data_IF_226914540236
#
_entry.id   IF_226914540236
#
_cell.length_a   1.000
_cell.length_b   1.000
_cell.length_c   1.000
_cell.angle_alpha   90.00
_cell.angle_beta   90.00
_cell.angle_gamma   90.00
#
_symmetry.space_group_name_H-M   'P 1'
#
loop_
_entity.id
_entity.type
_entity.pdbx_description
1 polymer ?
#
# COMPACT_ATOMS: atom_id res chain seq x y z
N UNK A 1 -5.24 -50.26 -40.37
CA UNK A 1 -5.54 -51.33 -39.85
C UNK A 1 -4.98 -51.83 -38.58
N UNK A 2 -6.14 -51.80 -37.80
CA UNK A 2 -6.36 -52.52 -36.10
C UNK A 2 -5.31 -51.99 -35.33
N UNK A 3 -5.79 -51.01 -34.42
CA UNK A 3 -6.26 -51.27 -33.39
C UNK A 3 -5.57 -51.39 -31.81
N UNK A 4 -5.62 -50.79 -30.82
CA UNK A 4 -5.42 -51.42 -29.55
C UNK A 4 -5.15 -50.12 -28.17
N UNK A 5 -6.05 -50.05 -27.51
CA UNK A 5 -6.46 -48.91 -26.71
C UNK A 5 -5.47 -48.87 -25.56
N UNK A 6 -5.04 -47.53 -24.76
CA UNK A 6 -4.94 -46.89 -23.86
C UNK A 6 -5.19 -47.52 -22.56
N UNK A 7 -4.47 -47.64 -21.24
CA UNK A 7 -5.23 -48.17 -20.39
C UNK A 7 -4.73 -46.69 -19.41
N UNK A 8 -5.16 -46.18 -18.71
CA UNK A 8 -4.78 -45.08 -17.65
C UNK A 8 -5.26 -45.48 -16.24
N UNK A 9 -4.65 -46.26 -15.74
CA UNK A 9 -4.61 -46.33 -13.88
C UNK A 9 -4.13 -46.97 -13.58
N UNK A 10 -2.36 -46.67 -13.55
CA UNK A 10 -1.30 -46.70 -12.77
C UNK A 10 -0.38 -45.82 -11.77
N UNK A 11 -1.14 -45.46 -10.62
CA UNK A 11 -0.18 -44.95 -9.47
C UNK A 11 0.96 -45.08 -9.56
N UNK A 12 2.09 -44.04 -9.63
CA UNK A 12 3.28 -44.82 -9.00
C UNK A 12 3.46 -44.50 -7.47
N UNK A 13 3.42 -45.74 -6.93
CA UNK A 13 3.85 -45.79 -5.18
C UNK A 13 5.34 -45.70 -5.42
N UNK A 14 6.06 -44.43 -4.83
CA UNK A 14 6.95 -43.99 -4.45
C UNK A 14 7.69 -44.64 -2.41
N UNK A 15 8.41 -46.50 -3.10
CA UNK A 15 9.27 -46.45 -1.97
C UNK A 15 10.26 -45.44 -1.61
N UNK A 16 10.13 -45.25 -0.15
CA UNK A 16 11.55 -44.86 0.54
C UNK A 16 12.06 -45.66 0.71
N UNK A 17 13.36 -46.07 0.08
CA UNK A 17 14.77 -46.82 0.47
C UNK A 17 15.62 -45.65 1.76
N UNK A 18 15.74 -46.54 2.65
CA UNK A 18 16.63 -45.79 4.02
C UNK A 18 18.13 -46.08 2.95
N UNK A 19 18.52 -44.85 3.47
CA UNK A 19 20.14 -45.19 3.18
C UNK A 19 20.45 -44.43 4.56
N UNK A 20 21.74 -45.05 5.37
CA UNK A 20 22.26 -45.57 6.65
C UNK A 20 24.04 -45.35 6.31
N UNK A 21 23.92 -44.27 7.16
CA UNK A 21 25.36 -44.24 8.02
C UNK A 21 26.81 -44.18 7.37
N UNK A 22 27.64 -43.51 6.77
CA UNK A 22 28.87 -43.48 7.74
C UNK A 22 29.56 -42.31 7.74
N UNK A 23 29.72 -42.13 9.39
CA UNK A 23 30.79 -41.29 9.96
C UNK A 23 32.27 -40.98 9.40
N UNK A 24 32.47 -39.57 9.99
CA UNK A 24 33.80 -39.51 10.06
C UNK A 24 33.50 -38.37 10.91
N UNK A 25 34.49 -38.91 12.23
CA UNK A 25 34.92 -37.89 13.44
C UNK A 25 36.20 -37.38 13.19
N UNK A 26 37.13 -35.68 13.68
CA UNK A 26 37.63 -35.73 14.23
C UNK A 26 37.69 -34.83 15.28
N UNK A 27 38.03 -35.21 16.57
CA UNK A 27 38.08 -34.39 17.51
C UNK A 27 39.55 -33.18 17.52
N UNK A 28 39.39 -32.06 18.05
CA UNK A 28 40.53 -31.36 18.75
C UNK A 28 39.84 -30.28 19.51
N UNK A 29 40.22 -30.97 20.87
CA UNK A 29 40.42 -29.84 22.10
C UNK A 29 41.00 -28.24 21.35
N UNK A 30 40.10 -27.39 22.54
CA UNK A 30 41.06 -26.75 23.24
C UNK A 30 40.26 -25.22 23.39
N UNK A 31 40.00 -24.57 24.54
CA UNK A 31 39.82 -22.95 24.60
C UNK A 31 38.72 -22.74 24.82
N UNK A 32 37.80 -23.04 26.33
CA UNK A 32 37.07 -21.96 26.81
C UNK A 32 37.37 -20.59 27.17
N UNK A 33 36.81 -19.59 26.69
CA UNK A 33 37.38 -18.06 26.60
C UNK A 33 35.86 -17.37 26.94
N UNK A 34 35.21 -17.34 27.70
CA UNK A 34 34.08 -16.43 27.68
C UNK A 34 34.35 -14.67 27.78
N UNK A 35 33.83 -14.92 26.42
CA UNK A 35 33.83 -12.86 25.30
C UNK A 35 32.43 -12.80 25.53
N UNK A 36 32.20 -11.67 26.26
CA UNK A 36 30.63 -11.25 26.44
C UNK A 36 30.51 -10.53 25.40
N UNK A 37 29.75 -10.87 24.06
CA UNK A 37 29.38 -10.22 22.91
C UNK A 37 27.93 -8.86 23.93
N UNK A 38 28.75 -7.90 23.86
CA UNK A 38 27.91 -6.57 23.84
C UNK A 38 27.66 -6.43 22.61
N UNK A 39 26.19 -6.70 22.39
CA UNK A 39 25.19 -6.40 21.15
C UNK A 39 25.13 -4.84 21.81
N UNK A 40 25.35 -3.88 21.08
CA UNK A 40 24.89 -2.01 20.99
C UNK A 40 23.49 -1.88 20.81
N UNK A 41 22.93 -2.25 22.00
CA UNK A 41 21.17 -1.43 22.42
C UNK A 41 21.75 -0.29 21.99
N UNK A 42 21.01 0.26 21.51
CA UNK A 42 21.10 2.00 21.88
C UNK A 42 19.73 1.97 22.68
N UNK A 43 19.92 1.78 23.98
CA UNK A 43 18.53 2.40 25.01
C UNK A 43 18.83 3.47 25.23
N UNK A 44 18.35 4.10 25.09
CA UNK A 44 18.00 5.25 25.67
C UNK A 44 17.85 5.80 27.37
N UNK A 45 18.51 6.43 28.14
CA UNK A 45 18.54 6.11 29.50
C UNK A 45 16.60 6.44 29.71
N UNK A 46 16.00 5.63 31.11
CA UNK A 46 14.57 5.99 30.83
C UNK A 46 14.34 6.84 31.25
N UNK A 47 13.07 7.96 31.11
CA UNK A 47 12.77 9.00 31.19
C UNK A 47 12.49 9.03 32.93
N UNK A 48 12.48 9.38 33.79
CA UNK A 48 12.85 9.39 35.42
C UNK A 48 11.17 9.70 35.18
N UNK A 49 10.02 9.41 34.87
CA UNK A 49 8.48 9.63 35.38
C UNK A 49 8.16 8.44 35.69
N UNK A 50 7.64 8.22 37.18
CA UNK A 50 6.77 7.02 37.55
C UNK A 50 6.01 6.38 36.88
N UNK A 51 6.06 5.14 35.97
CA UNK A 51 5.18 4.61 35.43
C UNK A 51 4.41 3.48 36.06
N UNK A 52 4.35 3.32 37.78
CA UNK A 52 3.68 2.47 38.80
C UNK A 52 2.31 2.93 38.69
N UNK A 53 1.75 3.89 38.32
CA UNK A 53 0.15 4.35 38.95
C UNK A 53 -0.70 3.31 38.50
N UNK A 54 -0.65 3.09 36.79
CA UNK A 54 -1.57 2.14 36.19
C UNK A 54 -1.29 0.61 35.59
N UNK A 55 -0.19 0.32 36.10
CA UNK A 55 0.61 -0.60 35.49
C UNK A 55 -0.53 -2.00 35.92
N UNK A 56 -0.97 -1.71 36.81
CA UNK A 56 -2.34 -2.81 36.64
C UNK A 56 -3.05 -2.53 35.82
N UNK A 57 -4.14 -1.65 35.43
CA UNK A 57 -5.21 -1.36 34.90
C UNK A 57 -4.24 -1.48 33.08
N UNK A 58 -3.41 -1.08 33.08
CA UNK A 58 -2.23 -1.44 31.27
C UNK A 58 -2.55 -2.57 31.50
N UNK A 59 -1.98 -3.54 32.64
CA UNK A 59 -2.31 -4.80 31.94
C UNK A 59 -3.90 -5.77 31.73
N UNK A 60 -5.11 -5.11 32.78
CA UNK A 60 -6.36 -5.84 32.04
C UNK A 60 -6.52 -5.13 31.18
N UNK A 61 -5.96 -3.74 30.56
CA UNK A 61 -6.71 -3.64 28.91
C UNK A 61 -5.61 -4.18 28.07
N UNK A 62 -4.42 -4.68 28.29
CA UNK A 62 -3.50 -5.01 27.27
C UNK A 62 -3.82 -6.51 26.88
N UNK A 63 -4.53 -7.70 28.01
CA UNK A 63 -5.49 -8.72 28.11
C UNK A 63 -6.59 -8.66 27.18
N UNK A 64 -7.74 -7.60 27.65
CA UNK A 64 -8.58 -7.68 26.86
C UNK A 64 -8.62 -7.40 25.13
N UNK A 65 -7.25 -6.63 24.88
CA UNK A 65 -7.40 -6.29 23.17
C UNK A 65 -6.54 -7.33 23.02
N UNK A 66 -5.80 -8.43 23.41
CA UNK A 66 -5.13 -9.37 23.51
C UNK A 66 -6.36 -10.32 22.77
N UNK A 67 -7.44 -10.36 24.16
CA UNK A 67 -8.85 -11.57 23.79
C UNK A 67 -9.48 -11.48 22.46
N UNK A 68 -9.41 -10.05 22.12
CA UNK A 68 -10.55 -9.41 20.93
C UNK A 68 -9.27 -9.69 19.64
N UNK A 69 -8.56 -9.50 19.36
CA UNK A 69 -7.42 -10.07 18.52
C UNK A 69 -7.49 -11.57 18.59
N UNK A 70 -7.09 -12.56 19.58
CA UNK A 70 -7.56 -14.20 19.80
C UNK A 70 -8.78 -14.37 19.19
N UNK A 71 -9.71 -13.46 19.41
CA UNK A 71 -11.40 -13.93 18.61
C UNK A 71 -11.26 -13.40 17.33
N UNK A 72 -10.46 -12.87 16.79
CA UNK A 72 -10.33 -12.48 15.64
C UNK A 72 -9.51 -13.50 14.32
N UNK A 73 -9.31 -13.57 15.11
CA UNK A 73 -8.24 -14.87 14.57
C UNK A 73 -8.58 -16.59 14.60
N UNK A 74 -9.67 -16.30 15.31
CA UNK A 74 -10.67 -17.94 15.72
C UNK A 74 -11.74 -17.78 15.02
N UNK A 75 -12.13 -16.75 14.27
CA UNK A 75 -13.50 -16.64 13.90
C UNK A 75 -14.59 -16.53 15.34
N UNK A 76 -14.62 -15.79 16.16
CA UNK A 76 -15.40 -16.31 17.48
C UNK A 76 -15.55 -14.89 17.82
N UNK A 77 -16.97 -14.78 16.93
CA UNK A 77 -17.72 -13.16 17.27
C UNK A 77 -17.95 -13.32 19.00
N UNK A 78 -18.44 -14.27 19.40
CA UNK A 78 -18.95 -14.20 21.18
C UNK A 78 -17.75 -13.88 22.01
N UNK A 79 -16.77 -14.23 21.40
CA UNK A 79 -15.47 -13.97 22.42
C UNK A 79 -14.97 -12.08 22.03
N UNK A 80 -15.11 -12.15 21.11
CA UNK A 80 -14.58 -10.97 20.59
C UNK A 80 -15.75 -9.74 21.22
N UNK A 81 -17.19 -10.16 21.09
CA UNK A 81 -18.29 -9.47 22.08
C UNK A 81 -17.88 -9.17 23.64
N UNK A 82 -17.27 -10.46 23.85
CA UNK A 82 -17.35 -10.29 25.29
C UNK A 82 -15.86 -9.30 26.40
N UNK A 83 -15.63 -8.80 24.44
CA UNK A 83 -14.26 -7.49 25.38
C UNK A 83 -15.02 -6.02 24.91
N UNK A 84 -16.34 -5.94 25.15
CA UNK A 84 -16.88 -4.77 25.04
C UNK A 84 -17.57 -4.64 26.00
N UNK A 85 -17.87 -3.39 26.16
CA UNK A 85 -19.11 -2.76 27.30
C UNK A 85 -20.56 -3.03 26.19
N UNK A 86 -21.56 -3.67 26.96
CA UNK A 86 -22.84 -4.02 26.40
C UNK A 86 -23.88 -3.52 26.82
N UNK A 87 -23.52 -2.01 27.45
CA UNK A 87 -24.67 -0.98 27.79
C UNK A 87 -24.74 -0.14 26.70
N UNK A 88 -23.73 0.02 25.97
CA UNK A 88 -23.37 0.60 24.61
C UNK A 88 -24.19 -0.28 23.63
N UNK A 89 -25.26 -0.43 22.91
CA UNK A 89 -25.82 -0.99 21.79
C UNK A 89 -25.10 -0.53 20.60
N UNK A 90 -24.87 1.08 20.62
CA UNK A 90 -24.63 1.30 19.42
C UNK A 90 -23.06 1.21 18.98
N UNK A 91 -22.00 0.79 20.17
CA UNK A 91 -20.95 0.21 19.63
C UNK A 91 -20.98 -0.98 19.89
N UNK A 92 -21.85 -1.57 20.59
CA UNK A 92 -21.97 -3.69 19.61
C UNK A 92 -22.30 -3.56 18.66
N UNK A 93 -22.90 -2.48 17.82
CA UNK A 93 -23.47 -2.90 16.22
C UNK A 93 -22.07 -2.23 15.37
N UNK A 94 -21.75 -1.32 15.92
CA UNK A 94 -20.43 -0.68 14.91
C UNK A 94 -19.04 -1.81 14.91
N UNK A 95 -18.96 -2.53 16.48
CA UNK A 95 -18.00 -3.20 16.15
C UNK A 95 -18.00 -4.58 15.91
N UNK A 96 -19.59 -5.10 15.15
CA UNK A 96 -20.23 -6.16 14.54
C UNK A 96 -19.68 -5.94 13.52
N UNK A 97 -19.86 -4.35 12.48
CA UNK A 97 -19.42 -4.22 11.74
C UNK A 97 -18.21 -4.48 11.08
N UNK A 98 -17.11 -3.63 12.04
CA UNK A 98 -15.22 -4.20 12.14
C UNK A 98 -15.13 -5.27 12.10
N UNK A 99 -15.93 -6.56 12.94
CA UNK A 99 -15.99 -7.74 13.00
C UNK A 99 -15.93 -8.16 11.47
N UNK A 100 -16.95 -7.91 11.18
CA UNK A 100 -17.29 -8.61 9.27
C UNK A 100 -16.62 -7.96 8.65
N UNK A 101 -15.87 -7.05 8.78
CA UNK A 101 -15.33 -6.41 7.85
C UNK A 101 -13.74 -7.47 8.01
N UNK A 102 -13.35 -7.32 9.00
CA UNK A 102 -11.68 -8.28 9.19
C UNK A 102 -11.79 -9.78 8.50
N UNK A 103 -12.81 -10.14 8.91
CA UNK A 103 -13.38 -11.79 8.66
C UNK A 103 -13.29 -11.68 7.04
N UNK A 104 -13.50 -10.70 5.96
CA UNK A 104 -13.42 -10.91 4.82
C UNK A 104 -12.07 -10.25 4.62
N UNK A 105 -10.95 -10.13 5.06
CA UNK A 105 -9.63 -9.72 4.64
C UNK A 105 -8.27 -11.01 5.08
N UNK A 106 -7.28 -10.97 3.75
CA UNK A 106 -6.62 -12.44 4.58
C UNK A 106 -5.67 -11.65 5.43
N UNK A 107 -5.56 -12.25 6.75
CA UNK A 107 -4.78 -11.45 7.89
C UNK A 107 -3.55 -12.32 8.09
N UNK A 108 -2.67 -12.19 7.68
CA UNK A 108 -1.44 -12.86 8.32
C UNK A 108 -1.25 -12.42 9.83
N UNK A 109 -1.29 -11.12 10.18
CA UNK A 109 -0.89 -10.86 11.61
C UNK A 109 -2.07 -9.93 11.48
N UNK A 110 -1.99 -10.07 12.98
CA UNK A 110 -3.20 -9.07 13.97
C UNK A 110 -2.60 -9.14 15.48
N UNK A 111 -2.37 -7.99 15.72
CA UNK A 111 -1.87 -7.68 16.76
C UNK A 111 -2.31 -6.50 17.67
N UNK A 112 -2.95 -6.05 18.95
CA UNK A 112 -3.01 -4.78 19.83
C UNK A 112 -2.41 -4.47 20.48
N UNK A 113 -1.46 -3.51 21.26
CA UNK A 113 -0.35 -3.16 21.74
C UNK A 113 -1.54 -2.07 22.61
N UNK A 114 -1.26 -1.84 24.12
CA UNK A 114 -1.63 -0.55 24.86
C UNK A 114 -0.29 0.26 25.54
N UNK A 115 -0.67 1.13 25.02
CA UNK A 115 0.45 2.16 25.19
C UNK A 115 0.53 2.91 26.76
N UNK A 116 0.95 1.93 27.43
CA UNK A 116 0.61 1.93 29.20
C UNK A 116 1.05 3.42 29.30
N UNK A 117 2.07 4.26 29.01
CA UNK A 117 2.65 5.99 29.47
C UNK A 117 1.36 6.80 28.88
N UNK A 118 0.14 6.20 27.89
CA UNK A 118 -0.71 6.87 27.27
C UNK A 118 -1.96 7.09 28.35
N UNK A 119 -2.02 6.24 29.20
CA UNK A 119 -3.36 5.99 29.82
C UNK A 119 -3.49 7.13 30.62
N UNK A 120 -4.72 7.79 30.46
CA UNK A 120 -5.89 8.97 31.26
C UNK A 120 -6.90 8.50 32.18
N UNK A 121 -6.98 8.66 33.43
CA UNK A 121 -8.50 8.55 33.91
C UNK A 121 -8.77 10.02 33.07
N UNK A 122 -10.17 9.27 33.17
CA UNK A 122 -11.96 10.35 33.05
C UNK A 122 -12.01 10.73 34.05
N UNK A 123 -11.81 12.52 33.95
CA UNK A 123 -12.14 13.04 35.60
C UNK A 123 -13.81 12.86 35.70
N UNK A 124 -14.04 12.34 37.10
CA UNK A 124 -15.36 12.27 37.78
C UNK A 124 -15.84 10.59 37.22
N UNK A 125 -15.14 10.13 36.57
CA UNK A 125 -15.69 8.14 36.17
C UNK A 125 -14.53 7.37 36.87
N UNK A 126 -14.47 6.23 36.63
CA UNK A 126 -13.67 4.82 36.54
C UNK A 126 -12.91 4.73 35.13
N UNK A 127 -13.46 5.19 34.40
CA UNK A 127 -13.05 5.02 32.87
C UNK A 127 -11.43 5.73 32.80
N UNK A 128 -11.00 4.92 31.25
CA UNK A 128 -9.71 5.30 31.51
C UNK A 128 -9.29 5.42 29.89
N UNK A 129 -8.70 6.09 29.29
CA UNK A 129 -8.63 6.77 27.43
C UNK A 129 -7.39 5.78 27.81
N UNK A 130 -6.26 5.27 26.78
CA UNK A 130 -5.09 4.85 26.20
C UNK A 130 -5.42 4.71 24.41
N UNK A 131 -4.13 4.91 24.13
CA UNK A 131 -3.68 4.82 22.63
C UNK A 131 -3.14 3.59 22.80
N UNK A 132 -4.02 2.79 21.46
CA UNK A 132 -3.92 1.16 21.22
C UNK A 132 -3.49 1.49 19.86
N UNK A 133 -2.56 0.47 19.41
CA UNK A 133 -1.49 0.37 18.26
C UNK A 133 -1.99 -1.31 17.66
N UNK A 134 -2.53 -0.97 16.52
CA UNK A 134 -2.68 -2.41 15.81
C UNK A 134 -1.42 -2.27 14.66
N UNK A 135 -0.81 -3.55 15.11
CA UNK A 135 -0.64 -4.23 13.87
C UNK A 135 -1.49 -5.14 12.89
N UNK A 136 -1.27 -4.68 11.73
CA UNK A 136 -2.09 -5.75 10.49
C UNK A 136 -1.25 -6.19 10.04
N UNK A 137 -0.91 -7.48 9.26
CA UNK A 137 -0.32 -7.42 7.86
C UNK A 137 -1.56 -8.74 6.98
N UNK A 138 -2.19 -8.16 5.99
CA UNK A 138 -2.39 -8.69 4.96
C UNK A 138 -1.32 -9.79 4.15
N UNK A 139 -1.94 -11.11 4.27
CA UNK A 139 -0.89 -11.74 3.73
C UNK A 139 -0.93 -12.16 2.06
N UNK A 140 0.20 -11.91 1.72
CA UNK A 140 0.80 -11.44 0.22
C UNK A 140 0.26 -10.39 -0.50
N UNK A 141 0.10 -9.03 0.13
CA UNK A 141 -0.26 -8.19 -0.08
C UNK A 141 0.76 -6.75 0.81
N UNK A 142 1.32 -7.07 1.93
CA UNK A 142 1.68 -6.43 3.06
C UNK A 142 3.39 -7.22 3.19
N UNK A 143 4.39 -6.56 2.59
CA UNK A 143 5.58 -6.72 3.16
C UNK A 143 6.25 -6.51 4.65
N UNK A 144 5.23 -5.98 5.44
CA UNK A 144 5.12 -6.24 6.72
C UNK A 144 4.44 -5.49 7.34
N UNK A 145 4.10 -5.65 9.22
CA UNK A 145 2.99 -5.15 9.68
C UNK A 145 2.50 -4.04 9.56
N UNK A 146 1.47 -3.48 9.22
CA UNK A 146 1.44 -1.73 9.37
C UNK A 146 0.50 -1.21 10.68
N UNK A 147 1.07 -0.48 11.28
CA UNK A 147 1.04 0.07 12.32
C UNK A 147 0.00 0.78 12.22
N UNK A 148 -1.37 1.02 12.55
CA UNK A 148 -2.09 2.09 12.72
C UNK A 148 -2.16 2.25 14.68
N UNK A 149 -3.03 3.24 14.81
CA UNK A 149 -2.97 3.84 16.26
C UNK A 149 -4.61 4.31 16.61
N UNK A 150 -5.14 4.22 17.15
CA UNK A 150 -6.37 4.81 18.03
C UNK A 150 -6.38 5.17 19.45
N UNK A 151 -7.21 5.98 20.19
CA UNK A 151 -7.28 6.29 21.46
C UNK A 151 -8.61 5.31 21.88
N UNK A 152 -8.61 4.64 22.64
CA UNK A 152 -9.68 3.13 23.19
C UNK A 152 -10.49 4.27 24.30
N UNK A 153 -11.48 4.28 24.82
CA UNK A 153 -12.07 3.83 25.99
C UNK A 153 -12.32 2.96 26.69
N UNK A 154 -11.88 2.48 28.12
CA UNK A 154 -11.93 1.43 28.66
C UNK A 154 -12.62 1.97 29.47
N UNK A 155 -13.74 0.63 30.32
CA UNK A 155 -14.34 1.07 31.61
C UNK A 155 -13.94 -0.45 32.44
N UNK A 156 -13.65 -0.24 33.85
CA UNK A 156 -13.78 -1.30 34.56
C UNK A 156 -15.29 -2.46 34.44
N UNK A 157 -15.09 -3.70 34.42
CA UNK A 157 -16.68 -4.72 34.75
C UNK A 157 -16.69 -4.41 36.17
N UNK A 158 -18.33 -5.10 36.17
CA UNK A 158 -18.76 -4.96 37.54
C UNK A 158 -17.88 -5.33 38.87
N UNK A 159 -17.48 -6.63 38.35
CA UNK A 159 -16.27 -7.28 39.44
C UNK A 159 -14.75 -7.06 39.67
N UNK A 160 -14.84 -5.81 38.72
CA UNK A 160 -13.20 -4.92 38.49
C UNK A 160 -12.30 -6.13 37.98
N UNK A 161 -12.57 -7.27 37.54
CA UNK A 161 -11.88 -8.31 37.16
C UNK A 161 -11.10 -7.60 36.08
N UNK A 162 -11.73 -7.18 34.44
CA UNK A 162 -11.62 -7.31 33.56
C UNK A 162 -11.56 -5.12 32.75
N UNK A 163 -10.98 -4.75 31.60
CA UNK A 163 -11.35 -3.51 31.60
C UNK A 163 -12.22 -4.27 30.47
N UNK A 164 -13.54 -2.97 29.62
CA UNK A 164 -14.33 -3.34 29.03
C UNK A 164 -14.19 -2.66 27.92
N UNK A 165 -13.99 -2.54 26.80
CA UNK A 165 -13.75 -1.47 25.54
C UNK A 165 -15.59 -0.70 25.85
N UNK A 166 -15.49 0.60 26.23
CA UNK A 166 -16.54 1.32 25.65
C UNK A 166 -16.58 2.16 24.60
N UNK A 167 -15.72 2.42 24.12
CA UNK A 167 -15.26 3.27 22.64
C UNK A 167 -13.81 2.70 22.20
N UNK A 168 -14.00 2.78 20.39
CA UNK A 168 -12.75 2.61 19.98
C UNK A 168 -12.67 4.01 19.46
N UNK A 169 -13.20 4.91 19.36
CA UNK A 169 -12.92 6.21 18.85
C UNK A 169 -12.81 7.61 19.75
N UNK A 170 -11.87 8.55 19.48
CA UNK A 170 -11.74 9.86 19.87
C UNK A 170 -11.49 10.87 19.15
N UNK A 171 -12.89 11.40 18.45
CA UNK A 171 -12.81 11.99 17.06
C UNK A 171 -11.79 13.37 17.36
N UNK A 172 -11.22 14.28 18.80
CA UNK A 172 -10.68 15.02 18.68
C UNK A 172 -8.83 14.27 18.45
N UNK A 173 -8.44 13.29 19.04
CA UNK A 173 -7.43 12.53 18.83
C UNK A 173 -6.98 12.08 17.59
N UNK A 174 -8.26 11.95 16.67
CA UNK A 174 -8.09 11.23 15.12
C UNK A 174 -7.87 12.28 14.52
N UNK A 175 -8.67 13.98 14.86
CA UNK A 175 -8.09 14.97 13.92
C UNK A 175 -6.89 15.54 14.19
N UNK A 176 -6.12 15.19 15.71
CA UNK A 176 -5.34 16.01 15.74
C UNK A 176 -4.04 15.03 15.61
N UNK A 177 -4.70 13.30 14.58
CA UNK A 177 -3.76 12.20 14.42
C UNK A 177 -4.17 11.81 12.86
N UNK A 178 -4.38 12.35 11.97
CA UNK A 178 -4.57 11.81 10.54
C UNK A 178 -3.79 10.53 10.05
N UNK A 179 -4.03 9.92 9.27
CA UNK A 179 -3.63 8.67 8.77
C UNK A 179 -3.36 7.58 9.26
N UNK A 180 -4.37 7.16 10.72
CA UNK A 180 -4.58 5.85 11.06
C UNK A 180 -5.71 5.19 10.38
N UNK A 181 -6.60 6.04 9.64
CA UNK A 181 -7.77 5.23 9.48
C UNK A 181 -7.69 4.37 8.32
N UNK A 182 -8.24 3.13 8.54
CA UNK A 182 -8.79 2.51 6.96
C UNK A 182 -9.79 2.18 6.83
N UNK A 183 -9.98 1.82 5.34
CA UNK A 183 -11.28 1.65 4.28
C UNK A 183 -12.33 0.55 5.29
N UNK A 184 -11.69 -0.28 5.87
CA UNK A 184 -12.52 -1.34 7.11
C UNK A 184 -13.17 -0.73 8.76
N UNK A 185 -12.21 0.41 8.49
CA UNK A 185 -13.17 1.46 9.95
C UNK A 185 -14.61 2.28 9.50
N UNK A 186 -14.93 2.48 8.66
CA UNK A 186 -15.40 3.77 8.26
C UNK A 186 -16.69 2.91 8.00
N UNK A 187 -16.92 1.95 8.25
CA UNK A 187 -18.36 1.39 7.47
C UNK A 187 -18.34 -0.04 6.77
N UNK A 188 -19.13 -0.66 6.81
CA UNK A 188 -19.22 -1.87 5.88
C UNK A 188 -18.74 -1.82 4.53
N UNK A 189 -17.89 -3.27 4.80
CA UNK A 189 -16.94 -3.28 3.66
C UNK A 189 -17.31 -4.59 2.57
N UNK A 190 -17.05 -4.87 1.34
CA UNK A 190 -16.85 -5.68 0.55
C UNK A 190 -15.83 -6.10 -0.09
N UNK A 191 -15.04 -7.21 0.71
CA UNK A 191 -13.73 -7.78 0.11
C UNK A 191 -13.97 -8.61 -1.15
N UNK A 192 -13.40 -8.70 -2.28
CA UNK A 192 -12.79 -9.67 -3.00
C UNK A 192 -11.93 -9.78 -3.53
N UNK A 193 -10.94 -10.92 -3.89
CA UNK A 193 -10.05 -11.64 -4.38
C UNK A 193 -10.39 -11.86 -5.55
N UNK A 194 -9.06 -11.78 -6.53
CA UNK A 194 -8.96 -12.42 -7.81
C UNK A 194 -7.33 -12.12 -7.68
N UNK A 195 -6.85 -13.34 -8.62
CA UNK A 195 -5.50 -13.70 -8.95
C UNK A 195 -4.81 -12.80 -8.22
N UNK A 196 -3.65 -12.30 -7.37
CA UNK A 196 -3.20 -11.23 -6.81
C UNK A 196 -3.43 -9.77 -6.35
N UNK A 197 -4.83 -9.78 -6.83
CA UNK A 197 -5.33 -8.71 -6.00
C UNK A 197 -6.79 -8.62 -5.15
N UNK A 198 -6.55 -7.93 -4.20
CA UNK A 198 -7.50 -7.67 -3.40
C UNK A 198 -8.42 -6.66 -3.82
N UNK A 199 -9.07 -6.46 -3.67
CA UNK A 199 -9.96 -5.32 -4.11
C UNK A 199 -11.08 -5.36 -2.23
N UNK A 200 -11.19 -3.48 -1.89
CA UNK A 200 -11.91 -3.26 -1.17
C UNK A 200 -13.12 -2.17 -1.51
N UNK A 201 -14.41 -2.74 -1.75
CA UNK A 201 -15.73 -2.14 -1.75
C UNK A 201 -16.31 -1.54 -0.74
N UNK A 202 -17.51 -0.58 -0.65
CA UNK A 202 -18.57 -0.17 -0.10
C UNK A 202 -19.92 -0.78 -0.75
N UNK A 203 -21.06 -0.54 -0.09
CA UNK A 203 -22.32 -0.65 -0.82
C UNK A 203 -22.82 -0.09 -2.06
N UNK A 204 -21.81 1.53 -2.26
CA UNK A 204 -21.76 2.26 -3.18
C UNK A 204 -21.03 1.33 -4.24
N UNK A 205 -20.00 0.57 -4.05
CA UNK A 205 -18.78 0.37 -5.23
C UNK A 205 -18.94 -0.76 -5.51
N UNK A 206 -19.87 -1.61 -4.64
CA UNK A 206 -19.95 -2.85 -4.76
C UNK A 206 -20.18 -4.19 -6.04
N UNK A 207 -21.42 -3.08 -6.81
CA UNK A 207 -21.72 -3.50 -8.10
C UNK A 207 -20.38 -3.32 -9.62
N UNK A 208 -19.45 -2.39 -9.17
CA UNK A 208 -18.40 -2.27 -9.74
C UNK A 208 -17.10 -3.08 -9.52
N UNK A 209 -17.07 -3.93 -8.39
CA UNK A 209 -16.10 -4.56 -8.23
C UNK A 209 -15.10 -5.64 -9.28
N UNK A 210 -15.87 -6.30 -10.17
CA UNK A 210 -15.70 -7.52 -11.00
C UNK A 210 -14.96 -6.31 -11.83
N UNK A 211 -15.68 -5.46 -12.31
CA UNK A 211 -14.70 -4.64 -13.60
C UNK A 211 -13.60 -3.99 -12.86
N UNK A 212 -13.48 -3.05 -11.81
CA UNK A 212 -12.15 -3.10 -11.13
C UNK A 212 -10.77 -3.94 -11.12
N UNK A 213 -11.53 -4.84 -10.79
CA UNK A 213 -10.61 -6.14 -10.46
C UNK A 213 -10.08 -6.62 -11.80
N UNK A 214 -11.05 -7.50 -12.51
CA UNK A 214 -10.66 -7.70 -13.94
C UNK A 214 -9.96 -6.46 -14.59
N UNK A 215 -10.07 -5.47 -14.63
CA UNK A 215 -9.16 -3.97 -14.92
C UNK A 215 -7.64 -3.82 -14.36
N UNK A 216 -7.41 -3.84 -12.85
CA UNK A 216 -6.20 -3.98 -12.03
C UNK A 216 -5.35 -5.57 -12.39
N UNK A 217 -6.14 -6.68 -12.58
CA UNK A 217 -5.66 -7.88 -12.62
C UNK A 217 -4.71 -8.19 -14.05
N UNK A 218 -5.70 -6.83 -15.29
CA UNK A 218 -5.15 -7.32 -16.65
C UNK A 218 -4.21 -6.37 -16.50
N UNK A 219 -4.50 -5.08 -16.13
CA UNK A 219 -3.46 -4.25 -15.88
C UNK A 219 -2.06 -4.45 -15.14
N UNK A 220 -1.94 -5.31 -14.03
CA UNK A 220 -0.82 -5.87 -13.72
C UNK A 220 0.14 -6.66 -14.80
N UNK A 221 -0.17 -7.56 -15.60
CA UNK A 221 0.89 -7.97 -16.26
C UNK A 221 1.02 -7.20 -17.78
N UNK A 222 -0.15 -5.90 -18.22
CA UNK A 222 0.44 -5.08 -18.98
C UNK A 222 1.35 -4.14 -18.28
N UNK A 223 1.73 -3.79 -17.42
CA UNK A 223 2.61 -2.66 -16.72
C UNK A 223 3.90 -3.32 -16.37
N UNK A 224 3.67 -5.10 -15.92
CA UNK A 224 4.82 -5.55 -15.96
C UNK A 224 5.40 -5.95 -17.21
N UNK A 225 5.14 -5.74 -18.53
CA UNK A 225 5.30 -6.49 -19.63
C UNK A 225 6.33 -4.70 -19.91
N UNK A 226 5.84 -3.79 -19.54
CA UNK A 226 7.03 -2.94 -19.78
C UNK A 226 8.21 -2.57 -18.42
N UNK A 227 7.86 -2.51 -17.68
CA UNK A 227 9.02 -2.01 -16.62
C UNK A 227 9.46 -3.30 -16.00
N UNK A 228 9.42 -4.45 -16.51
CA UNK A 228 10.08 -5.68 -15.88
C UNK A 228 9.14 -5.91 -14.22
N UNK A 229 9.58 -7.64 -14.28
CA UNK A 229 9.23 -8.13 -12.74
C UNK A 229 10.69 -8.02 -12.06
N UNK A 230 10.38 -6.88 -11.34
CA UNK A 230 11.09 -6.85 -10.01
C UNK A 230 10.80 -7.78 -9.02
N UNK A 231 11.45 -9.55 -8.98
CA UNK A 231 11.34 -10.36 -8.43
C UNK A 231 12.26 -9.98 -6.98
N UNK A 232 12.54 -8.54 -6.67
CA UNK A 232 13.32 -8.62 -5.51
C UNK A 232 12.67 -8.26 -4.22
N UNK A 233 11.81 -9.47 -3.77
CA UNK A 233 11.25 -9.78 -2.45
C UNK A 233 10.12 -9.06 -1.58
N UNK A 234 9.28 -8.24 -2.38
CA UNK A 234 8.06 -7.65 -2.11
C UNK A 234 6.81 -8.48 -2.14
N UNK A 235 5.42 -8.37 -1.45
CA UNK A 235 4.50 -8.68 -1.88
C UNK A 235 4.53 -8.50 -3.58
N UNK A 236 3.53 -9.45 -4.29
CA UNK A 236 3.32 -10.20 -5.75
C UNK A 236 2.14 -9.06 -5.75
N UNK A 237 1.04 -9.12 -4.51
CA UNK A 237 0.02 -8.70 -4.61
C UNK A 237 -0.46 -7.07 -4.68
N UNK A 238 -1.70 -6.56 -5.35
CA UNK A 238 -1.92 -5.38 -5.33
C UNK A 238 -3.28 -5.14 -4.48
N UNK A 239 -3.15 -3.91 -3.41
CA UNK A 239 -4.34 -3.45 -3.17
C UNK A 239 -5.50 -2.71 -3.63
N UNK A 240 -6.71 -3.12 -4.24
CA UNK A 240 -7.48 -1.85 -4.64
C UNK A 240 -8.42 -1.31 -3.94
N UNK A 241 -8.31 -0.18 -3.72
CA UNK A 241 -9.81 0.53 -2.88
C UNK A 241 -10.59 0.93 -4.04
N UNK A 242 -11.89 0.70 -3.80
CA UNK A 242 -12.87 1.93 -4.18
C UNK A 242 -14.16 2.19 -3.20
N UNK A 243 -13.74 3.13 -2.76
CA UNK A 243 -14.82 3.56 -1.64
C UNK A 243 -15.38 4.81 -1.76
N UNK A 244 -16.50 5.41 -1.29
CA UNK A 244 -17.47 6.62 -1.33
C UNK A 244 -16.21 7.58 -0.42
N UNK A 245 -16.30 7.06 0.82
CA UNK A 245 -15.80 8.30 1.72
C UNK A 245 -14.10 7.69 1.57
N UNK A 246 -13.59 8.99 1.02
CA UNK A 246 -12.07 9.18 0.95
C UNK A 246 -11.28 9.38 2.52
N UNK A 247 -12.23 9.67 3.93
CA UNK A 247 -11.85 9.65 4.83
C UNK A 247 -10.51 9.12 4.99
N UNK A 248 -10.39 7.66 4.89
CA UNK A 248 -8.97 6.74 5.22
C UNK A 248 -7.55 7.94 4.42
N UNK A 249 -7.68 8.38 3.38
CA UNK A 249 -7.01 9.14 2.95
C UNK A 249 -6.10 10.27 3.28
N UNK A 250 -6.63 11.00 4.39
CA UNK A 250 -6.66 12.28 5.26
C UNK A 250 -5.23 12.08 6.06
N UNK A 251 -4.66 12.69 5.42
CA UNK A 251 -3.34 12.34 6.15
C UNK A 251 -2.10 11.75 5.33
N UNK A 252 -2.76 11.19 4.19
CA UNK A 252 -2.32 10.55 4.02
C UNK A 252 -1.05 11.48 2.18
N UNK A 253 -1.64 12.51 2.22
CA UNK A 253 -0.81 13.51 0.90
C UNK A 253 0.50 13.41 0.68
N UNK A 254 0.86 13.45 1.69
CA UNK A 254 2.64 13.23 1.47
C UNK A 254 2.97 11.81 1.18
N UNK A 255 1.95 10.76 1.30
CA UNK A 255 2.10 9.51 0.83
C UNK A 255 1.29 9.08 -0.92
N UNK A 256 0.60 9.58 -1.37
CA UNK A 256 0.09 9.80 -1.86
C UNK A 256 1.04 10.09 -3.65
N UNK A 257 0.91 9.54 -4.61
CA UNK A 257 1.26 10.00 -5.97
C UNK A 257 -0.02 10.71 -6.62
N UNK A 258 0.49 11.95 -6.89
CA UNK A 258 -1.14 12.66 -7.49
C UNK A 258 -1.82 13.53 -6.23
N UNK A 259 -2.51 14.60 -6.48
CA UNK A 259 -3.22 15.24 -5.17
C UNK A 259 -4.28 14.71 -5.63
N UNK A 260 -4.44 14.02 -4.12
CA UNK A 260 -5.99 13.70 -3.67
C UNK A 260 -7.31 13.90 -3.87
N UNK A 261 -7.58 15.40 -3.84
CA UNK A 261 -8.40 15.88 -3.75
C UNK A 261 -9.00 16.21 -5.16
N UNK A 262 -8.11 15.88 -6.41
CA UNK A 262 -8.06 16.45 -7.91
C UNK A 262 -8.06 14.73 -8.60
N UNK A 263 -7.41 13.80 -8.32
CA UNK A 263 -7.27 12.42 -8.79
C UNK A 263 -8.54 11.91 -8.93
N UNK A 264 -8.50 11.36 -10.36
CA UNK A 264 -9.31 10.35 -10.75
C UNK A 264 -8.99 8.64 -9.94
N UNK A 265 -7.74 8.59 -9.49
CA UNK A 265 -7.36 7.23 -8.82
C UNK A 265 -5.91 8.20 -8.47
N UNK A 266 -5.46 7.03 -7.29
CA UNK A 266 -4.09 7.57 -6.48
C UNK A 266 -3.17 6.32 -6.07
N UNK A 267 -1.90 6.57 -6.37
CA UNK A 267 -1.31 5.20 -5.30
C UNK A 267 -0.90 5.57 -4.57
N UNK A 268 -1.09 4.94 -3.05
CA UNK A 268 -0.56 5.58 -1.83
C UNK A 268 0.61 4.41 -1.05
N UNK A 269 1.31 4.95 -0.84
CA UNK A 269 2.54 3.92 -0.13
C UNK A 269 2.07 4.75 1.30
N UNK A 270 1.91 2.64 1.57
CA UNK A 270 1.45 2.53 3.19
C UNK A 270 2.64 2.56 3.79
N UNK A 271 2.92 3.27 4.94
CA UNK A 271 4.05 2.93 5.69
C UNK A 271 3.92 1.83 6.53
N UNK A 272 4.93 1.46 6.77
CA UNK A 272 5.03 0.25 7.89
C UNK A 272 4.36 1.17 9.54
N UNK A 273 4.82 1.97 9.85
CA UNK A 273 4.53 3.33 11.16
C UNK A 273 4.48 4.37 10.24
N UNK A 274 3.44 5.41 10.26
CA UNK A 274 2.78 6.90 9.91
C UNK A 274 4.07 7.77 11.33
N UNK A 275 4.21 7.29 12.42
CA UNK A 275 5.63 8.02 13.18
C UNK A 275 6.13 7.74 12.93
N UNK A 276 6.97 6.88 11.92
CA UNK A 276 8.67 6.52 11.82
C UNK A 276 8.35 5.90 10.54
N UNK A 277 8.53 7.28 9.97
CA UNK A 277 8.89 6.74 8.27
C UNK A 277 9.79 5.99 7.83
N UNK A 278 11.14 6.19 8.63
CA UNK A 278 12.22 5.41 8.53
C UNK A 278 12.39 4.21 8.10
N UNK A 279 11.06 3.64 8.88
CA UNK A 279 11.22 2.23 8.93
C UNK A 279 10.93 1.73 7.82
N UNK A 280 10.23 2.67 6.46
CA UNK A 280 10.09 2.16 5.00
C UNK A 280 8.20 1.64 5.11
N UNK A 281 7.84 1.10 3.47
CA UNK A 281 6.79 1.01 3.21
C UNK A 281 6.36 -0.57 3.27
N UNK A 282 4.99 -1.13 3.59
CA UNK A 282 4.63 -2.12 3.79
C UNK A 282 3.99 -2.30 2.41
N UNK A 283 3.06 -1.67 1.99
CA UNK A 283 2.67 -2.15 0.49
C UNK A 283 2.49 -0.81 0.00
N UNK A 284 2.40 -0.78 -1.83
CA UNK A 284 1.63 0.02 -2.54
C UNK A 284 0.50 -0.16 -3.00
N UNK A 285 -0.77 0.52 -2.67
CA UNK A 285 -1.95 0.48 -2.99
C UNK A 285 -2.77 1.79 -3.39
N UNK A 286 -3.62 1.34 -4.84
CA UNK A 286 -4.47 1.92 -5.32
C UNK A 286 -5.89 2.07 -5.04
N UNK A 287 -6.03 3.69 -5.30
CA UNK A 287 -7.38 4.24 -4.58
C UNK A 287 -7.97 4.55 -6.07
N UNK A 288 -9.19 4.09 -6.57
CA UNK A 288 -10.25 4.51 -7.67
C UNK A 288 -11.15 5.40 -7.33
N UNK A 289 -11.63 6.49 -7.86
CA UNK A 289 -12.45 7.13 -7.43
C UNK A 289 -13.79 7.11 -7.84
N UNK A 290 -15.02 6.83 -6.56
CA UNK A 290 -16.06 6.01 -7.36
C UNK A 290 -16.61 6.99 -8.68
N UNK A 291 -16.16 7.80 -8.87
CA UNK A 291 -16.69 9.23 -9.56
C UNK A 291 -16.40 8.62 -11.14
N UNK A 292 -15.64 7.80 -11.60
CA UNK A 292 -14.84 6.90 -12.59
C UNK A 292 -15.54 5.98 -13.05
N UNK A 293 -16.25 5.01 -12.19
CA UNK A 293 -16.85 3.86 -12.24
C UNK A 293 -17.51 3.83 -13.58
N UNK A 294 -18.61 4.93 -13.73
CA UNK A 294 -19.55 5.39 -14.86
C UNK A 294 -18.60 5.43 -16.70
N UNK A 295 -17.26 5.47 -16.37
CA UNK A 295 -16.84 5.69 -17.61
C UNK A 295 -16.14 4.27 -18.22
N UNK A 296 -15.89 4.49 -19.48
CA UNK A 296 -15.83 3.24 -20.52
C UNK A 296 -14.71 2.27 -19.99
N UNK A 297 -14.57 1.07 -19.80
CA UNK A 297 -13.83 -0.35 -19.57
C UNK A 297 -12.26 0.64 -20.24
N UNK A 298 -12.22 1.36 -21.32
CA UNK A 298 -10.97 1.93 -22.08
C UNK A 298 -10.56 2.85 -20.85
N UNK A 299 -10.87 3.86 -20.57
CA UNK A 299 -10.68 4.56 -19.60
C UNK A 299 -10.60 3.98 -18.15
N UNK A 300 -11.17 3.70 -17.81
CA UNK A 300 -11.24 3.02 -16.25
C UNK A 300 -9.55 2.40 -16.09
N UNK A 301 -9.27 1.21 -17.62
CA UNK A 301 -8.00 0.53 -17.51
C UNK A 301 -7.15 1.52 -17.90
N UNK A 302 -6.85 2.40 -18.13
CA UNK A 302 -6.23 3.23 -18.84
C UNK A 302 -5.83 3.95 -17.30
N UNK A 303 -6.51 4.22 -16.45
CA UNK A 303 -6.39 4.65 -14.73
C UNK A 303 -5.31 4.06 -14.10
N UNK A 304 -6.22 2.91 -14.41
CA UNK A 304 -5.99 1.60 -13.49
C UNK A 304 -3.59 1.36 -13.55
N UNK A 305 -3.84 0.92 -14.81
CA UNK A 305 -2.49 0.97 -15.13
C UNK A 305 -1.11 1.50 -15.39
N UNK A 306 -2.00 3.39 -14.65
CA UNK A 306 -1.05 4.59 -14.51
C UNK A 306 -1.03 4.39 -13.30
N UNK A 307 -1.85 4.02 -12.20
CA UNK A 307 -1.87 4.20 -10.65
C UNK A 307 -1.19 2.92 -10.51
N UNK A 308 -1.09 1.93 -11.56
CA UNK A 308 -0.53 0.28 -11.10
C UNK A 308 1.39 0.71 -11.66
N UNK A 309 1.51 1.79 -12.53
CA UNK A 309 2.71 1.92 -12.61
C UNK A 309 3.67 2.52 -11.36
N UNK A 310 3.09 3.33 -10.52
CA UNK A 310 3.60 3.45 -9.32
C UNK A 310 3.45 2.61 -8.50
N UNK A 311 2.09 1.68 -8.03
CA UNK A 311 2.36 0.72 -7.09
C UNK A 311 3.11 -0.23 -7.98
N UNK A 312 3.77 -0.46 -8.96
CA UNK A 312 4.22 -1.62 -9.07
C UNK A 312 6.39 -1.57 -9.32
N UNK A 313 6.12 0.00 -9.50
CA UNK A 313 7.55 0.77 -9.04
C UNK A 313 8.15 1.05 -7.86
N UNK A 314 6.82 1.01 -7.15
CA UNK A 314 7.44 1.11 -5.36
C UNK A 314 8.57 2.32 -4.94
N UNK A 315 9.06 1.39 -4.24
CA UNK A 315 10.30 2.15 -4.15
C UNK A 315 11.23 2.70 -4.83
N UNK A 316 11.76 2.05 -6.13
CA UNK A 316 11.91 2.05 -6.77
C UNK A 316 11.60 3.63 -8.33
N UNK A 317 10.25 3.99 -8.17
CA UNK A 317 9.79 5.04 -8.58
C UNK A 317 10.24 6.64 -7.85
N UNK A 318 10.53 6.13 -6.35
CA UNK A 318 10.70 7.51 -5.70
C UNK A 318 12.28 8.12 -5.64
N UNK A 319 11.95 9.55 -5.50
CA UNK A 319 13.27 10.70 -5.59
C UNK A 319 12.99 10.68 -7.41
N UNK A 320 12.50 10.31 -8.16
CA UNK A 320 12.89 10.39 -9.72
C UNK A 320 11.74 12.01 -9.50
N UNK A 321 12.48 12.50 -10.32
CA UNK A 321 11.56 14.26 -11.33
C UNK A 321 10.08 13.68 -11.57
N UNK A 322 9.30 14.49 -10.91
CA UNK A 322 8.19 14.70 -11.67
C UNK A 322 7.42 13.90 -13.13
N UNK A 323 7.86 14.80 -13.80
CA UNK A 323 8.31 14.64 -15.01
C UNK A 323 7.86 12.93 -15.76
N UNK A 324 9.09 12.61 -15.31
CA UNK A 324 9.80 11.04 -15.35
C UNK A 324 8.86 9.99 -15.05
N UNK A 325 8.13 10.57 -13.37
CA UNK A 325 7.42 9.45 -12.71
C UNK A 325 5.82 9.62 -13.94
N UNK A 326 5.63 10.61 -13.73
CA UNK A 326 4.84 10.80 -14.27
C UNK A 326 4.10 10.43 -15.65
N UNK A 327 5.12 10.69 -16.71
CA UNK A 327 5.44 10.58 -18.06
C UNK A 327 5.53 8.84 -18.18
N UNK A 328 6.23 8.46 -17.50
CA UNK A 328 6.36 7.14 -17.55
C UNK A 328 5.38 6.37 -17.37
N UNK A 329 4.03 6.96 -16.25
CA UNK A 329 2.76 5.84 -16.25
C UNK A 329 2.40 6.33 -16.77
N UNK A 330 1.93 7.52 -17.66
CA UNK A 330 1.29 7.85 -18.47
C UNK A 330 1.94 7.13 -19.88
N UNK A 331 3.07 7.04 -20.05
CA UNK A 331 3.56 6.31 -21.41
C UNK A 331 3.16 4.48 -20.87
N UNK A 332 3.53 4.23 -19.90
CA UNK A 332 3.02 2.21 -19.76
C UNK A 332 1.19 2.57 -19.92
N UNK A 333 0.62 3.23 -19.52
CA UNK A 333 -0.39 3.31 -19.57
C UNK A 333 -1.61 3.04 -20.88
N UNK A 334 -0.65 3.34 -21.66
CA UNK A 334 -1.43 3.51 -23.42
C UNK A 334 -0.32 2.19 -23.86
N UNK A 335 0.49 1.78 -23.27
CA UNK A 335 1.18 0.68 -23.99
C UNK A 335 0.17 -0.43 -24.87
N UNK A 336 -0.93 -0.81 -24.57
CA UNK A 336 -1.80 -1.68 -24.75
C UNK A 336 -2.31 -0.98 -25.08
N UNK A 337 -2.80 -0.28 -25.87
CA UNK A 337 -3.75 0.48 -26.52
C UNK A 337 -3.21 0.37 -28.11
N UNK A 338 -3.63 0.27 -28.98
CA UNK A 338 -3.80 0.89 -30.76
C UNK A 338 -3.37 2.55 -30.83
N UNK A 339 -2.33 2.82 -31.61
CA UNK A 339 -2.00 4.28 -31.81
C UNK A 339 -3.34 5.35 -31.89
N UNK A 340 -4.50 4.39 -32.80
CA UNK A 340 -5.47 5.35 -32.64
C UNK A 340 -6.36 5.45 -31.67
N UNK A 341 -6.35 4.69 -30.26
CA UNK A 341 -7.01 4.93 -29.48
C UNK A 341 -6.49 5.78 -28.28
N UNK A 342 -4.88 6.23 -28.35
CA UNK A 342 -3.81 7.25 -26.97
C UNK A 342 -4.94 8.26 -27.67
N UNK A 343 -5.49 8.80 -26.64
CA UNK A 343 -5.75 10.21 -26.41
C UNK A 343 -5.09 11.33 -25.95
N UNK A 344 -4.89 12.18 -26.23
CA UNK A 344 -4.27 13.86 -26.06
C UNK A 344 -5.14 14.55 -24.79
N UNK A 345 -4.94 14.89 -23.77
CA UNK A 345 -6.19 16.56 -23.18
C UNK A 345 -6.21 17.38 -24.16
N UNK A 346 -7.19 18.44 -24.50
CA UNK A 346 -7.30 19.20 -25.51
C UNK A 346 -6.58 20.34 -25.33
N UNK A 347 -5.51 20.37 -24.09
CA UNK A 347 -4.69 21.52 -23.85
C UNK A 347 -3.11 21.23 -24.28
N UNK A 348 -2.85 19.47 -24.76
CA UNK A 348 -1.61 19.04 -24.60
C UNK A 348 -0.51 19.79 -25.85
N UNK A 349 -1.41 19.93 -26.88
CA UNK A 349 -0.65 20.61 -28.49
C UNK A 349 -0.23 22.01 -27.77
N UNK A 350 -1.22 23.02 -27.03
CA UNK A 350 -0.85 23.90 -26.73
C UNK A 350 0.11 24.12 -25.78
N UNK A 351 -0.13 23.78 -24.57
CA UNK A 351 1.23 23.43 -23.66
C UNK A 351 2.75 23.38 -24.14
N UNK A 352 2.36 22.26 -24.91
CA UNK A 352 3.81 21.55 -25.77
C UNK A 352 4.68 22.42 -26.46
N UNK A 353 3.50 23.30 -27.35
CA UNK A 353 3.87 24.46 -27.91
C UNK A 353 4.70 25.70 -27.14
N UNK A 354 4.19 25.83 -25.91
CA UNK A 354 4.82 26.52 -25.07
C UNK A 354 6.15 26.01 -24.50
N UNK A 355 6.15 24.87 -24.32
CA UNK A 355 7.13 23.95 -23.70
C UNK A 355 8.82 24.37 -23.93
N UNK A 356 9.60 24.92 -23.03
CA UNK A 356 10.88 25.13 -23.15
C UNK A 356 12.06 24.07 -22.51
N UNK A 357 11.60 23.88 -21.46
CA UNK A 357 11.85 22.61 -20.44
C UNK A 357 11.12 21.60 -19.89
N UNK A 358 11.81 20.63 -19.42
CA UNK A 358 10.84 19.72 -18.51
C UNK A 358 10.01 20.10 -17.57
N UNK A 359 8.96 20.12 -17.09
CA UNK A 359 7.97 19.95 -16.38
C UNK A 359 8.46 19.84 -14.99
N UNK A 360 8.58 20.63 -13.73
CA UNK A 360 8.55 20.62 -12.17
C UNK A 360 7.14 20.69 -11.60
N UNK A 361 7.41 21.16 -10.51
CA UNK A 361 6.22 20.71 -9.43
C UNK A 361 5.28 21.96 -9.70
N UNK A 362 5.63 23.15 -10.19
CA UNK A 362 4.83 24.45 -10.60
C UNK A 362 3.81 24.47 -11.85
N UNK A 363 4.30 23.48 -12.43
CA UNK A 363 3.29 23.15 -13.88
C UNK A 363 2.48 21.88 -13.48
N UNK A 364 2.67 21.08 -12.82
CA UNK A 364 1.70 20.12 -12.34
C UNK A 364 0.81 20.50 -11.41
N UNK A 365 1.24 21.47 -10.43
CA UNK A 365 0.51 22.15 -9.97
C UNK A 365 -0.70 23.47 -10.72
N UNK A 366 -0.51 23.49 -11.44
CA UNK A 366 -0.64 24.33 -12.51
C UNK A 366 -2.17 24.40 -13.00
N UNK A 367 -3.13 25.28 -13.86
CA UNK A 367 -4.22 24.97 -14.37
C UNK A 367 -4.08 24.12 -15.99
N UNK A 368 -2.96 24.00 -16.61
CA UNK A 368 -2.18 23.28 -17.11
C UNK A 368 -1.72 22.23 -17.42
N UNK A 369 -1.96 21.29 -15.82
CA UNK A 369 -1.19 20.36 -15.51
C UNK A 369 -2.03 18.91 -16.09
N UNK A 370 -2.88 18.99 -16.82
CA UNK A 370 -3.03 17.64 -17.66
C UNK A 370 -2.32 17.36 -19.24
N UNK A 371 -1.87 19.02 -19.69
CA UNK A 371 -0.70 19.24 -20.87
C UNK A 371 0.80 18.61 -20.51
N UNK A 372 0.82 19.26 -19.17
CA UNK A 372 1.98 18.69 -18.43
C UNK A 372 2.40 17.56 -18.56
N UNK A 373 1.37 16.70 -17.85
CA UNK A 373 1.17 15.10 -17.83
C UNK A 373 1.07 14.33 -20.12
N UNK A 374 0.62 15.21 -20.79
CA UNK A 374 0.88 14.45 -21.72
C UNK A 374 2.09 15.42 -22.18
N UNK A 375 3.06 16.29 -22.38
CA UNK A 375 4.58 16.67 -22.51
C UNK A 375 5.41 15.70 -22.34
N UNK A 376 5.31 15.51 -20.92
CA UNK A 376 5.69 14.24 -19.76
C UNK A 376 6.08 12.38 -20.65
N UNK A 377 4.98 12.34 -20.84
CA UNK A 377 4.46 11.18 -21.43
C UNK A 377 5.01 11.20 -22.98
N UNK A 378 5.01 12.27 -23.57
CA UNK A 378 5.69 12.20 -24.99
C UNK A 378 7.41 12.51 -24.71
N UNK A 379 7.73 13.08 -23.96
CA UNK A 379 9.40 13.20 -23.69
C UNK A 379 9.79 11.61 -23.35
N UNK A 380 9.07 10.45 -22.62
CA UNK A 380 9.10 9.34 -22.40
C UNK A 380 8.96 8.43 -23.64
N UNK A 381 8.44 8.42 -24.47
CA UNK A 381 7.54 7.92 -25.56
C UNK A 381 8.87 8.23 -26.57
N UNK A 382 9.49 9.92 -26.87
CA UNK A 382 10.71 9.70 -27.56
C UNK A 382 11.80 9.26 -26.94
N UNK A 383 12.31 9.11 -25.75
CA UNK A 383 13.13 8.25 -25.14
C UNK A 383 13.33 6.65 -25.52
N UNK A 384 12.16 5.66 -25.40
CA UNK A 384 11.27 4.72 -25.92
C UNK A 384 12.07 4.83 -27.32
N UNK A 385 11.37 5.30 -27.79
CA UNK A 385 11.48 5.25 -29.47
C UNK A 385 12.73 5.77 -30.01
N UNK A 386 13.62 6.51 -29.34
CA UNK A 386 14.72 6.45 -30.09
C UNK A 386 16.22 5.88 -29.29
N UNK A 387 15.69 5.77 -28.03
CA UNK A 387 17.04 5.42 -27.80
C UNK A 387 16.50 3.75 -27.03
N UNK A 388 15.35 3.18 -26.65
CA UNK A 388 14.48 1.97 -26.28
C UNK A 388 14.40 2.17 -24.76
N UNK A 389 13.41 1.03 -24.55
CA UNK A 389 12.86 1.41 -22.84
C UNK A 389 13.42 0.94 -21.92
N UNK A 390 14.66 0.08 -22.25
CA UNK A 390 15.64 -0.30 -21.28
C UNK A 390 16.23 1.11 -20.88
N UNK A 391 16.34 2.14 -21.72
CA UNK A 391 17.31 3.41 -21.54
C UNK A 391 16.60 4.50 -20.69
N UNK A 392 15.00 4.08 -21.10
CA UNK A 392 14.20 5.07 -20.32
C UNK A 392 13.67 4.14 -19.19
N UNK A 393 13.90 3.25 -18.68
CA UNK A 393 14.34 2.27 -17.19
C UNK A 393 15.96 3.12 -16.50
N UNK A 394 16.39 3.06 -17.49
CA UNK A 394 17.72 3.18 -16.89
C UNK A 394 17.93 4.70 -16.24
N UNK A 395 17.18 5.32 -17.19
CA UNK A 395 17.21 6.93 -16.59
C UNK A 395 16.22 7.28 -15.20
N UNK A 396 14.91 6.39 -14.94
CA UNK A 396 15.01 6.10 -13.92
C UNK A 396 15.54 5.90 -12.55
N UNK A 397 16.52 5.15 -12.85
CA UNK A 397 16.75 4.15 -11.95
C UNK A 397 18.62 5.05 -11.56
N UNK A 398 18.88 6.01 -12.25
CA UNK A 398 19.72 6.89 -12.48
C UNK A 398 19.55 8.20 -11.59
N UNK A 399 18.27 8.37 -11.65
CA UNK A 399 17.29 9.49 -11.21
C UNK A 399 16.96 9.26 -9.75
N UNK A 400 16.88 7.89 -9.24
CA UNK A 400 16.35 7.95 -7.39
C UNK A 400 17.34 8.36 -6.86
N UNK A 401 16.83 8.55 -5.68
CA UNK A 401 17.31 9.24 -4.61
C UNK A 401 17.74 10.88 -4.52
N UNK A 402 17.12 12.10 -5.83
CA UNK A 402 17.24 12.67 -6.08
C UNK A 402 18.66 12.86 -6.69
N UNK A 403 19.32 12.35 -7.98
CA UNK A 403 20.45 12.86 -8.39
C UNK A 403 19.89 13.47 -9.07
N UNK A 404 20.95 14.22 -9.85
CA UNK A 404 21.23 15.60 -10.54
C UNK A 404 21.16 15.37 -12.04
N UNK A 405 19.75 15.77 -12.48
CA UNK A 405 18.88 15.55 -13.38
C UNK A 405 19.81 15.94 -15.03
N UNK A 406 20.60 17.22 -14.88
CA UNK A 406 21.65 17.39 -15.63
C UNK A 406 22.36 16.33 -15.94
N UNK A 407 22.87 16.08 -14.82
CA UNK A 407 24.12 15.00 -14.92
C UNK A 407 23.47 13.66 -15.57
N UNK A 408 22.69 13.10 -15.23
CA UNK A 408 21.84 12.03 -15.73
C UNK A 408 21.10 12.16 -16.83
N UNK A 409 20.61 13.18 -17.34
CA UNK A 409 20.34 13.24 -18.81
C UNK A 409 21.34 13.31 -19.76
N UNK A 410 22.72 14.43 -19.32
CA UNK A 410 24.04 14.26 -20.21
C UNK A 410 24.63 12.84 -20.33
N UNK A 411 24.98 12.08 -19.44
CA UNK A 411 25.43 10.63 -19.10
C UNK A 411 24.86 9.49 -19.91
N UNK A 412 23.23 9.84 -19.93
CA UNK A 412 22.18 8.64 -20.25
C UNK A 412 21.50 8.74 -21.71
N UNK A 413 21.34 10.08 -21.84
CA UNK A 413 20.73 10.10 -23.38
C UNK A 413 21.77 10.96 -24.19
N UNK A 414 22.71 11.87 -23.31
CA UNK A 414 23.62 12.67 -24.06
C UNK A 414 23.22 13.85 -24.41
N UNK A 415 21.82 14.00 -24.04
CA UNK A 415 21.31 15.37 -24.49
C UNK A 415 20.79 16.15 -23.60
N UNK A 416 20.29 18.20 -23.08
CA UNK A 416 20.03 18.92 -22.18
C UNK A 416 18.39 18.26 -21.98
N UNK A 417 18.03 18.45 -21.34
CA UNK A 417 16.49 18.61 -20.78
C UNK A 417 15.68 19.30 -21.89
N UNK A 418 16.32 20.65 -22.15
CA UNK A 418 15.55 21.34 -23.12
C UNK A 418 15.44 21.18 -24.55
N UNK A 419 15.89 20.00 -25.02
CA UNK A 419 16.49 19.31 -25.99
C UNK A 419 15.29 18.06 -25.76
N UNK A 420 15.49 17.53 -24.50
CA UNK A 420 14.29 16.43 -24.79
C UNK A 420 12.99 16.69 -24.95
N UNK A 421 12.96 17.64 -24.16
CA UNK A 421 11.41 18.57 -24.01
C UNK A 421 11.32 19.01 -25.76
N UNK A 422 11.67 19.65 -26.19
CA UNK A 422 11.99 19.66 -27.53
C UNK A 422 11.34 18.49 -28.51
N UNK A 423 12.49 17.33 -28.79
CA UNK A 423 11.86 16.36 -29.45
C UNK A 423 10.56 15.82 -28.54
N UNK A 424 10.43 15.62 -27.68
CA UNK A 424 9.33 14.83 -27.31
C UNK A 424 7.71 15.72 -27.81
N UNK A 425 8.06 17.06 -27.39
CA UNK A 425 7.08 17.91 -28.31
C UNK A 425 6.72 17.67 -29.73
N UNK A 426 7.99 17.88 -30.33
CA UNK A 426 8.03 17.27 -31.55
C UNK A 426 7.66 15.81 -32.49
N UNK A 427 7.99 15.08 -31.54
CA UNK A 427 7.63 13.38 -32.05
C UNK A 427 5.61 13.95 -31.56
N UNK A 428 5.33 14.65 -30.49
CA UNK A 428 3.59 14.81 -30.18
C UNK A 428 2.99 15.27 -31.45
N UNK A 429 3.30 16.59 -31.38
CA UNK A 429 2.89 17.75 -32.93
C UNK A 429 2.83 16.22 -33.79
N UNK A 430 3.71 15.68 -34.46
CA UNK A 430 4.08 15.01 -35.79
C UNK A 430 2.69 13.70 -35.66
N UNK A 431 2.65 13.57 -34.57
CA UNK A 431 1.70 11.87 -34.53
C UNK A 431 0.14 12.91 -34.69
N UNK A 432 -0.12 13.86 -34.14
CA UNK A 432 -1.59 14.28 -33.64
C UNK A 432 -2.04 15.31 -34.72
N UNK A 433 -1.18 16.35 -34.81
CA UNK A 433 -1.22 17.31 -36.08
C UNK A 433 -1.74 16.88 -37.21
N UNK A 434 -2.15 15.71 -38.01
CA UNK A 434 -2.15 15.05 -39.21
C UNK A 434 -3.96 14.97 -39.25
#
# INVERSE_FOLDING_TARGET
MWTGSADPDRSPSRRRGPVRDALRSLLFLTCVGLLSLTACSDDLPPPTYTGDAFADVGQLMQSTVNARAAALQRDDIARFRGTLDHADTGLVADQQVYYDNLEQLPIELLRYRVLTDTITLVEGTEDYWAEVVLALQLQGYDAAPVRTRDRFLFTPSEDGQQMLISSTSDYQWEADHPGNVQPWDLGAVRVEERVGVLGVFDDHTEDSARDVLDAVSSGRDDVRAVIGDDNTSGPDGVVVYSVQDPTFLRGLANQTVGDPDRADGLTIAVPIDARTPAKGVASYRTFINPRVLDETPQVIGRLVRHELTHALLGARGRGAPLWLNEGLAEYVSVRPLPPAKRRLPASALSVGAGAVDLPGEAEFAGPDAEGWYAVSWWVCEYIASAYGEDLLLLLLDRLEDGANQAEALQGVLGITSSQLTQRGVALMTTTYDR
#
